data_IF_346235675789
#
_entry.id   IF_346235675789
#
_cell.length_a   1.000
_cell.length_b   1.000
_cell.length_c   1.000
_cell.angle_alpha   90.00
_cell.angle_beta   90.00
_cell.angle_gamma   90.00
#
_symmetry.space_group_name_H-M   'P 1'
#
loop_
_entity.id
_entity.type
_entity.pdbx_description
1 polymer ?
#
# COMPACT_ATOMS: atom_id res chain seq x y z
N UNK A 1 29.95 23.83 -4.21
CA UNK A 1 29.62 22.71 -5.08
C UNK A 1 28.28 22.19 -5.04
N UNK A 2 27.86 21.40 -6.05
CA UNK A 2 26.22 20.98 -5.77
C UNK A 2 26.40 19.84 -5.68
N UNK A 3 25.80 19.63 -4.65
CA UNK A 3 25.76 18.21 -3.49
C UNK A 3 24.78 17.21 -4.27
N UNK A 4 24.05 17.15 -4.49
CA UNK A 4 23.19 16.50 -5.91
C UNK A 4 24.00 15.39 -6.41
N UNK A 5 24.57 16.61 -7.47
CA UNK A 5 25.72 16.01 -8.33
C UNK A 5 27.07 15.08 -8.17
N UNK A 6 27.15 15.15 -6.76
CA UNK A 6 28.76 14.67 -6.11
C UNK A 6 27.78 13.41 -5.87
N UNK A 7 26.64 13.42 -5.24
CA UNK A 7 26.05 11.78 -5.20
C UNK A 7 25.39 11.22 -5.98
N UNK A 8 25.32 11.67 -7.02
CA UNK A 8 25.03 10.61 -8.75
C UNK A 8 26.23 10.56 -8.52
N UNK A 9 27.24 11.06 -8.99
CA UNK A 9 28.35 10.69 -9.95
C UNK A 9 29.22 9.53 -8.78
N UNK A 10 29.13 9.49 -7.52
CA UNK A 10 29.54 8.45 -6.67
C UNK A 10 28.80 7.41 -6.96
N UNK A 11 27.49 7.17 -7.37
CA UNK A 11 26.15 6.20 -7.15
C UNK A 11 26.58 5.86 -8.84
N UNK A 12 26.92 6.49 -9.52
CA UNK A 12 27.81 5.82 -10.99
C UNK A 12 28.83 5.02 -10.67
N UNK A 13 29.61 6.06 -10.05
CA UNK A 13 30.78 5.26 -10.01
C UNK A 13 30.61 3.71 -9.09
N UNK A 14 29.98 3.70 -8.27
CA UNK A 14 29.91 2.67 -7.52
C UNK A 14 29.16 1.60 -8.30
N UNK A 15 28.42 1.78 -8.65
CA UNK A 15 27.31 0.51 -9.99
C UNK A 15 28.37 0.33 -10.88
N UNK A 16 29.07 1.47 -11.48
CA UNK A 16 30.53 0.90 -12.32
C UNK A 16 31.62 -0.04 -12.04
N UNK A 17 31.64 0.48 -10.37
CA UNK A 17 32.56 -0.84 -9.74
C UNK A 17 32.21 -2.40 -9.26
N UNK A 18 30.60 -1.96 -9.61
CA UNK A 18 29.72 -3.36 -8.72
C UNK A 18 29.67 -4.66 -10.26
N UNK A 19 29.12 -3.49 -11.16
CA UNK A 19 29.51 -4.24 -12.69
C UNK A 19 30.24 -4.99 -13.28
N UNK A 20 31.91 -4.29 -13.11
CA UNK A 20 33.46 -4.55 -13.32
C UNK A 20 33.78 -6.14 -12.58
N UNK A 21 33.20 -5.97 -10.98
CA UNK A 21 33.38 -6.79 -9.83
C UNK A 21 32.20 -8.35 -10.35
N UNK A 22 31.23 -7.90 -10.85
CA UNK A 22 30.64 -9.28 -11.13
C UNK A 22 30.98 -9.65 -12.35
N UNK A 23 31.31 -8.98 -13.76
CA UNK A 23 32.02 -9.60 -14.53
C UNK A 23 33.22 -10.37 -14.50
N UNK A 24 34.12 -9.69 -13.81
CA UNK A 24 35.73 -10.24 -13.02
C UNK A 24 34.62 -11.66 -12.59
N UNK A 25 34.31 -12.14 -11.78
CA UNK A 25 34.07 -12.82 -11.16
C UNK A 25 32.95 -14.08 -11.97
N UNK A 26 32.60 -13.37 -13.15
CA UNK A 26 31.60 -14.35 -14.29
C UNK A 26 33.27 -14.66 -15.08
N UNK A 27 34.12 -14.08 -15.17
CA UNK A 27 34.86 -14.82 -16.39
C UNK A 27 36.68 -14.91 -16.12
N UNK A 28 36.45 -14.58 -14.15
CA UNK A 28 38.08 -15.10 -13.66
C UNK A 28 38.74 -16.43 -14.22
N UNK A 29 37.99 -17.20 -14.02
CA UNK A 29 38.41 -18.80 -14.24
C UNK A 29 38.74 -18.89 -15.91
N UNK A 30 37.95 -18.70 -16.58
CA UNK A 30 38.06 -18.23 -18.67
C UNK A 30 39.40 -17.49 -18.51
N UNK A 31 39.72 -16.85 -18.20
CA UNK A 31 40.91 -15.28 -18.30
C UNK A 31 42.12 -16.35 -17.67
N UNK A 32 42.49 -17.33 -16.67
CA UNK A 32 43.56 -16.88 -15.47
C UNK A 32 43.74 -18.60 -15.90
N UNK A 33 42.68 -19.12 -16.37
CA UNK A 33 42.98 -20.77 -16.60
C UNK A 33 43.85 -21.61 -17.74
N UNK A 34 43.53 -20.76 -18.89
CA UNK A 34 44.37 -20.44 -20.06
C UNK A 34 46.42 -20.10 -19.95
N UNK A 35 46.55 -19.41 -18.58
CA UNK A 35 47.78 -19.09 -18.42
C UNK A 35 48.63 -18.08 -19.12
N UNK A 36 47.42 -17.13 -19.85
CA UNK A 36 47.88 -16.10 -20.88
C UNK A 36 48.38 -14.98 -19.69
N UNK A 37 48.87 -14.70 -18.84
CA UNK A 37 48.71 -13.80 -18.16
C UNK A 37 50.30 -13.79 -17.27
N UNK A 38 50.31 -12.80 -16.68
CA UNK A 38 51.83 -12.30 -15.97
C UNK A 38 51.76 -12.78 -14.55
N UNK A 39 52.47 -13.77 -14.22
CA UNK A 39 52.49 -14.64 -12.78
C UNK A 39 51.77 -13.93 -11.44
N UNK A 40 51.99 -12.26 -11.63
CA UNK A 40 52.37 -11.62 -10.29
C UNK A 40 50.91 -11.13 -10.33
N UNK A 41 49.87 -10.89 -11.68
CA UNK A 41 49.21 -10.46 -11.54
C UNK A 41 48.01 -11.53 -11.50
N UNK A 42 48.23 -12.65 -11.59
CA UNK A 42 47.39 -14.12 -11.21
C UNK A 42 47.50 -14.37 -10.30
N UNK A 43 48.50 -13.96 -9.50
CA UNK A 43 48.45 -14.13 -7.71
C UNK A 43 47.66 -13.01 -7.26
N UNK A 44 47.32 -12.15 -7.47
CA UNK A 44 47.02 -10.83 -7.06
C UNK A 44 45.26 -11.35 -7.65
N UNK A 45 45.10 -11.66 -8.81
CA UNK A 45 43.58 -12.02 -8.88
C UNK A 45 43.05 -13.21 -8.10
N UNK A 46 43.69 -14.20 -7.95
CA UNK A 46 43.80 -15.47 -7.11
C UNK A 46 43.14 -15.22 -5.63
N UNK A 47 43.54 -14.01 -5.15
CA UNK A 47 43.59 -13.91 -3.86
C UNK A 47 42.36 -12.96 -3.89
N UNK A 48 41.98 -11.87 -4.48
CA UNK A 48 40.65 -11.29 -4.61
C UNK A 48 39.62 -11.91 -4.77
N UNK A 49 40.09 -12.97 -5.72
CA UNK A 49 38.74 -13.81 -5.76
C UNK A 49 38.07 -14.66 -4.79
N UNK A 50 39.29 -15.63 -4.25
CA UNK A 50 39.11 -15.85 -2.76
C UNK A 50 38.47 -15.09 -1.49
N UNK A 51 39.30 -13.79 -1.98
CA UNK A 51 38.24 -13.21 -0.71
C UNK A 51 36.96 -12.55 -1.02
N UNK A 52 36.56 -12.77 -2.33
CA UNK A 52 35.24 -12.48 -2.75
C UNK A 52 34.58 -13.52 -2.50
N UNK A 53 34.85 -14.89 -2.76
CA UNK A 53 33.88 -15.77 -2.31
C UNK A 53 33.86 -16.22 -0.65
N UNK A 54 34.74 -15.74 0.41
CA UNK A 54 34.33 -15.83 1.85
C UNK A 54 33.02 -15.03 1.97
N UNK A 55 33.35 -13.36 1.27
CA UNK A 55 31.94 -12.38 1.87
C UNK A 55 30.91 -13.06 1.11
N UNK A 56 30.86 -13.41 0.10
CA UNK A 56 29.94 -14.70 -0.08
C UNK A 56 29.21 -15.12 0.59
N UNK A 57 29.91 -16.16 1.21
CA UNK A 57 30.00 -17.10 1.97
C UNK A 57 29.18 -16.35 3.74
N UNK A 58 29.48 -15.29 4.24
CA UNK A 58 29.22 -14.47 4.96
C UNK A 58 27.91 -14.22 4.74
N UNK A 59 27.47 -13.91 3.40
CA UNK A 59 26.34 -13.32 3.41
C UNK A 59 25.11 -13.98 3.36
N UNK A 60 25.87 -14.70 2.64
CA UNK A 60 24.65 -16.68 2.58
C UNK A 60 24.50 -16.84 3.53
N UNK A 61 25.48 -16.73 5.05
CA UNK A 61 24.77 -17.27 6.41
C UNK A 61 24.63 -16.14 7.37
N UNK A 62 24.84 -15.03 7.55
CA UNK A 62 23.72 -13.75 7.79
C UNK A 62 22.45 -13.94 7.08
N UNK A 63 22.19 -14.16 5.76
CA UNK A 63 20.89 -14.54 5.32
C UNK A 63 20.10 -15.48 5.84
N UNK A 64 20.63 -16.55 5.72
CA UNK A 64 20.44 -17.87 6.43
C UNK A 64 19.99 -17.75 7.86
N UNK A 65 20.20 -16.72 8.76
CA UNK A 65 20.43 -16.19 10.07
C UNK A 65 19.09 -15.27 10.23
N UNK A 66 19.18 -14.51 9.43
CA UNK A 66 17.93 -13.45 9.31
C UNK A 66 16.38 -13.46 8.74
N UNK A 67 16.62 -13.81 7.78
CA UNK A 67 15.20 -14.87 7.27
C UNK A 67 14.45 -15.93 7.99
N UNK A 68 13.64 -15.57 8.89
CA UNK A 68 13.02 -16.55 9.71
C UNK A 68 12.48 -17.93 8.52
N UNK A 69 12.64 -18.64 9.09
CA UNK A 69 12.40 -20.47 8.38
C UNK A 69 11.00 -19.77 7.35
N UNK A 70 11.48 -20.19 5.83
CA UNK A 70 10.20 -20.03 5.22
C UNK A 70 9.13 -20.50 5.49
N UNK A 71 8.04 -20.18 6.25
CA UNK A 71 6.49 -20.86 6.44
C UNK A 71 6.04 -21.78 5.48
N UNK A 72 6.11 -22.75 5.60
CA UNK A 72 5.32 -23.58 4.91
C UNK A 72 4.41 -23.23 4.10
N UNK A 73 4.42 -23.25 2.85
CA UNK A 73 2.64 -22.55 1.91
C UNK A 73 1.55 -23.22 2.58
N UNK A 74 0.69 -22.53 2.95
CA UNK A 74 -0.35 -23.00 3.95
C UNK A 74 -0.93 -24.29 3.50
N UNK A 75 -1.00 -25.56 4.11
CA UNK A 75 -1.11 -26.77 3.50
C UNK A 75 -3.05 -26.93 3.01
N UNK A 76 -3.63 -26.57 1.91
CA UNK A 76 -4.04 -26.70 1.49
C UNK A 76 -4.99 -28.21 1.79
N UNK A 77 -6.08 -28.11 2.53
CA UNK A 77 -6.75 -28.81 3.48
C UNK A 77 -7.65 -29.29 2.04
N UNK A 78 -7.78 -30.43 1.61
CA UNK A 78 -8.26 -30.97 0.44
C UNK A 78 -10.26 -31.06 0.92
N UNK A 79 -10.83 -29.86 1.23
CA UNK A 79 -12.00 -29.84 0.89
C UNK A 79 -12.77 -30.45 0.42
N UNK A 80 -13.44 -32.01 1.88
CA UNK A 80 -13.89 -33.21 1.48
C UNK A 80 -15.38 -32.38 1.03
N UNK A 81 -15.91 -32.01 0.11
CA UNK A 81 -17.28 -31.92 -0.09
C UNK A 81 -18.63 -33.51 0.05
N UNK A 82 -19.46 -33.55 0.78
CA UNK A 82 -20.16 -34.18 1.02
C UNK A 82 -21.36 -34.32 -0.60
N UNK A 83 -22.07 -35.28 -0.52
CA UNK A 83 -23.23 -35.78 -1.32
C UNK A 83 -24.26 -35.14 -1.48
N UNK A 84 -24.51 -34.01 0.23
CA UNK A 84 -25.43 -33.40 0.24
C UNK A 84 -25.04 -31.68 -0.26
N UNK A 85 -23.62 -31.19 -0.55
CA UNK A 85 -23.63 -29.90 -0.72
C UNK A 85 -23.13 -30.28 -2.33
N UNK A 86 -22.64 -31.11 -3.28
CA UNK A 86 -23.06 -31.84 -4.54
C UNK A 86 -24.41 -31.25 -4.75
N UNK A 87 -25.80 -31.73 -4.33
CA UNK A 87 -27.07 -31.75 -4.43
C UNK A 87 -27.63 -30.17 -4.30
N UNK A 88 -27.19 -29.71 -3.51
CA UNK A 88 -26.88 -28.10 -2.99
C UNK A 88 -27.67 -27.63 -4.08
N UNK A 89 -28.52 -26.03 -4.03
CA UNK A 89 -28.57 -25.36 -5.44
C UNK A 89 -27.19 -23.86 -4.81
N UNK A 90 -26.51 -23.43 -5.51
CA UNK A 90 -26.08 -22.66 -5.67
C UNK A 90 -26.11 -21.35 -4.56
N UNK A 91 -27.29 -21.01 -4.10
CA UNK A 91 -27.55 -19.80 -3.61
C UNK A 91 -28.27 -20.31 -2.37
N UNK A 92 -28.54 -19.90 -1.16
CA UNK A 92 -29.40 -19.66 -0.26
C UNK A 92 -31.14 -19.99 -0.39
N UNK A 93 -31.74 -20.14 -0.23
CA UNK A 93 -32.87 -20.10 -0.30
C UNK A 93 -33.47 -18.49 0.34
N UNK A 94 -34.86 -18.18 -0.42
CA UNK A 94 -35.28 -16.92 -0.94
C UNK A 94 -36.17 -16.27 0.65
N UNK A 95 -35.48 -15.43 1.37
CA UNK A 95 -36.14 -15.10 2.70
C UNK A 95 -38.11 -14.83 1.96
N UNK A 96 -39.36 -15.16 2.63
CA UNK A 96 -40.58 -14.96 2.48
C UNK A 96 -40.87 -13.53 1.77
N UNK A 97 -40.31 -12.77 2.59
CA UNK A 97 -40.59 -10.99 2.24
C UNK A 97 -39.95 -10.85 0.74
N UNK A 98 -38.53 -11.33 0.04
CA UNK A 98 -38.28 -11.46 -1.40
C UNK A 98 -39.30 -11.98 -2.28
N UNK A 99 -39.87 -13.21 -1.74
CA UNK A 99 -40.72 -14.05 -2.91
C UNK A 99 -41.96 -13.18 -3.13
N UNK A 100 -42.38 -12.37 -1.38
CA UNK A 100 -43.77 -12.15 -1.63
C UNK A 100 -43.78 -10.59 -2.61
N UNK A 101 -42.66 -9.74 -2.51
CA UNK A 101 -42.46 -8.67 -3.50
C UNK A 101 -42.32 -9.53 -4.85
N UNK A 102 -41.97 -10.48 -5.11
CA UNK A 102 -41.54 -11.00 -6.35
C UNK A 102 -42.53 -11.27 -7.22
N UNK A 103 -43.91 -11.92 -6.60
CA UNK A 103 -45.20 -12.47 -6.77
C UNK A 103 -46.21 -11.77 -6.39
N UNK A 104 -46.19 -10.72 -5.37
CA UNK A 104 -47.71 -9.96 -5.08
C UNK A 104 -47.60 -8.13 -5.87
N UNK A 105 -47.02 -8.39 -6.84
CA UNK A 105 -47.24 -7.14 -7.83
C UNK A 105 -47.38 -7.56 -9.20
N UNK A 106 -47.46 -6.39 -10.45
CA UNK A 106 -47.39 -6.92 -11.76
C UNK A 106 -45.96 -7.41 -11.93
N UNK A 107 -46.00 -8.76 -12.52
CA UNK A 107 -45.00 -9.32 -12.84
C UNK A 107 -43.68 -8.87 -13.09
N UNK A 108 -43.79 -7.83 -14.63
CA UNK A 108 -42.49 -6.97 -14.73
C UNK A 108 -41.93 -5.65 -13.61
N UNK A 109 -42.76 -5.24 -12.59
CA UNK A 109 -42.45 -4.60 -11.71
C UNK A 109 -41.81 -5.60 -10.28
N UNK A 110 -42.73 -6.35 -9.78
CA UNK A 110 -42.09 -7.23 -8.76
C UNK A 110 -40.92 -7.88 -9.16
N UNK A 111 -40.53 -8.45 -10.00
CA UNK A 111 -39.36 -8.79 -10.88
C UNK A 111 -38.18 -7.46 -10.74
N UNK A 112 -38.72 -6.64 -11.06
CA UNK A 112 -37.43 -5.32 -11.06
C UNK A 112 -37.18 -4.71 -9.68
N UNK A 113 -38.38 -4.95 -8.92
CA UNK A 113 -37.74 -4.52 -8.00
C UNK A 113 -37.58 -5.75 -6.81
N UNK A 114 -37.83 -6.74 -7.06
CA UNK A 114 -37.28 -7.87 -6.07
C UNK A 114 -35.50 -7.75 -6.85
N UNK A 115 -35.22 -8.29 -7.79
CA UNK A 115 -33.74 -8.16 -8.58
C UNK A 115 -33.30 -6.50 -7.45
N UNK A 116 -33.82 -5.51 -7.26
CA UNK A 116 -33.21 -4.16 -7.06
C UNK A 116 -32.76 -4.15 -5.48
N UNK A 117 -34.06 -4.41 -4.60
CA UNK A 117 -33.69 -5.38 -3.05
C UNK A 117 -32.70 -6.34 -3.10
N UNK A 118 -32.67 -7.62 -3.79
CA UNK A 118 -31.34 -8.55 -3.53
C UNK A 118 -30.40 -8.09 -4.56
N UNK A 119 -30.28 -7.05 -5.06
CA UNK A 119 -28.93 -6.39 -5.17
C UNK A 119 -28.14 -5.82 -4.59
N UNK A 120 -28.83 -5.19 -3.55
CA UNK A 120 -28.30 -4.27 -1.97
C UNK A 120 -27.83 -5.66 -1.11
N UNK A 121 -28.46 -6.99 -0.96
CA UNK A 121 -27.53 -7.91 -0.19
C UNK A 121 -26.23 -7.80 -0.24
N UNK A 122 -25.63 -8.62 0.52
CA UNK A 122 -24.46 -8.83 0.18
C UNK A 122 -23.98 -10.57 -0.50
N UNK A 123 -23.18 -10.94 -1.13
CA UNK A 123 -23.12 -11.99 -1.89
C UNK A 123 -23.07 -13.06 -0.72
N UNK A 124 -22.76 -12.66 0.67
CA UNK A 124 -22.46 -14.17 1.62
C UNK A 124 -23.82 -14.29 2.50
N UNK A 125 -24.56 -13.15 2.06
CA UNK A 125 -26.54 -13.73 2.49
C UNK A 125 -26.57 -14.45 1.15
N UNK A 126 -26.38 -14.48 0.00
CA UNK A 126 -26.58 -14.72 -1.28
C UNK A 126 -26.54 -16.38 -1.40
N UNK A 127 -25.37 -16.45 -1.19
CA UNK A 127 -24.48 -17.43 -2.02
C UNK A 127 -23.37 -18.53 -0.54
N UNK A 128 -23.76 -19.80 -0.58
CA UNK A 128 -22.66 -20.54 0.17
C UNK A 128 -21.60 -20.37 -0.42
N UNK A 129 -21.24 -20.20 -1.39
CA UNK A 129 -19.34 -20.40 -1.83
C UNK A 129 -19.08 -18.89 -2.26
N UNK A 130 -18.33 -18.30 -2.49
CA UNK A 130 -17.70 -17.00 -3.07
C UNK A 130 -17.84 -17.80 -4.71
N UNK A 131 -18.52 -17.27 -5.78
CA UNK A 131 -18.82 -17.04 -6.80
C UNK A 131 -17.51 -16.67 -7.49
N UNK A 132 -16.68 -15.56 -7.05
CA UNK A 132 -15.85 -14.54 -7.51
C UNK A 132 -15.24 -14.58 -6.66
N UNK A 133 -13.39 -14.33 -6.91
CA UNK A 133 -12.43 -14.00 -6.48
C UNK A 133 -12.77 -12.50 -6.32
N UNK A 134 -13.56 -11.30 -6.69
CA UNK A 134 -14.45 -10.01 -6.36
C UNK A 134 -15.34 -9.75 -5.52
N UNK A 135 -16.07 -10.95 -4.96
CA UNK A 135 -16.68 -11.37 -3.54
C UNK A 135 -16.02 -11.26 -2.43
N UNK A 136 -14.56 -11.70 -2.16
CA UNK A 136 -13.72 -11.97 -1.47
C UNK A 136 -13.53 -10.72 -1.29
N UNK A 137 -13.21 -9.74 -1.79
CA UNK A 137 -11.87 -8.71 -2.07
C UNK A 137 -13.08 -7.12 -2.10
N UNK A 138 -13.96 -6.79 -2.63
CA UNK A 138 -14.73 -6.41 -3.28
C UNK A 138 -15.70 -6.19 -2.11
N UNK A 139 -16.44 -6.94 -1.66
CA UNK A 139 -17.16 -6.45 -0.72
C UNK A 139 -16.97 -6.18 0.64
N UNK A 140 -15.55 -6.90 1.23
CA UNK A 140 -15.44 -6.72 2.26
C UNK A 140 -14.74 -5.57 2.55
N UNK A 141 -14.56 -4.38 1.59
CA UNK A 141 -13.83 -3.15 2.16
C UNK A 141 -13.50 -2.53 3.02
N UNK A 142 -15.10 -2.47 3.52
CA UNK A 142 -15.38 -1.35 4.96
C UNK A 142 -14.71 -2.34 6.19
N UNK A 143 -14.56 -3.80 6.19
CA UNK A 143 -14.42 -4.82 7.09
C UNK A 143 -12.49 -4.60 7.18
N UNK A 144 -11.94 -4.73 5.68
CA UNK A 144 -10.59 -4.36 5.23
C UNK A 144 -9.98 -2.76 5.63
N UNK A 145 -11.08 -2.07 5.76
CA UNK A 145 -10.74 -0.62 6.04
C UNK A 145 -9.92 -0.07 7.08
N UNK A 146 -8.56 -0.86 7.13
CA UNK A 146 -7.64 0.38 8.05
C UNK A 146 -8.14 1.43 8.53
N UNK A 147 -8.49 1.95 9.93
CA UNK A 147 -8.47 3.20 9.88
C UNK A 147 -7.26 3.71 9.32
N UNK A 148 -7.08 5.21 8.70
CA UNK A 148 -6.35 5.82 7.85
C UNK A 148 -5.08 6.39 9.06
N UNK A 149 -4.48 6.13 9.62
CA UNK A 149 -3.79 6.61 10.07
C UNK A 149 -2.93 7.33 9.51
N UNK A 150 -3.01 8.14 9.12
CA UNK A 150 -2.53 9.02 7.79
C UNK A 150 -2.19 10.42 8.22
N UNK A 151 -0.72 9.99 8.64
CA UNK A 151 0.21 11.05 9.24
C UNK A 151 0.77 12.19 8.16
N UNK A 152 -0.14 12.20 6.83
CA UNK A 152 0.44 13.11 5.52
C UNK A 152 -0.42 12.80 5.01
N UNK A 153 -2.07 13.62 5.56
CA UNK A 153 -3.28 13.26 4.54
C UNK A 153 -3.03 15.28 3.71
N UNK A 154 -3.81 15.30 2.43
CA UNK A 154 -3.66 16.55 1.83
C UNK A 154 -4.85 17.46 3.14
N UNK A 155 -4.44 18.42 3.97
CA UNK A 155 -5.50 19.54 4.54
C UNK A 155 -5.82 20.71 3.72
N UNK A 156 -7.08 20.88 4.00
CA UNK A 156 -7.64 22.13 3.02
C UNK A 156 -7.33 23.36 3.44
N UNK A 157 -6.09 24.17 4.01
CA UNK A 157 -5.59 24.76 4.77
C UNK A 157 -6.67 26.45 4.03
N UNK A 158 -6.53 26.42 2.99
CA UNK A 158 -7.04 27.56 2.38
C UNK A 158 -8.38 27.66 2.31
N UNK A 159 -9.33 26.61 2.44
CA UNK A 159 -10.80 26.80 2.87
C UNK A 159 -10.88 27.38 4.28
N UNK A 160 -10.04 26.73 5.18
CA UNK A 160 -10.28 26.94 6.57
C UNK A 160 -9.83 28.59 6.84
N UNK A 161 -8.90 29.13 5.86
CA UNK A 161 -8.42 29.97 6.68
C UNK A 161 -9.03 31.62 5.28
N UNK A 162 -9.57 31.05 4.44
CA UNK A 162 -10.37 31.89 3.58
C UNK A 162 -11.82 32.12 3.49
N UNK A 163 -12.43 31.11 4.46
CA UNK A 163 -13.76 31.03 3.96
C UNK A 163 -14.77 30.75 5.46
N UNK A 164 -15.13 32.04 6.13
CA UNK A 164 -15.62 31.81 7.67
C UNK A 164 -17.16 31.54 7.19
N UNK A 165 -17.14 30.36 8.27
CA UNK A 165 -18.87 30.20 7.95
C UNK A 165 -19.44 31.16 8.40
N UNK A 166 -19.41 31.95 9.29
CA UNK A 166 -19.96 32.87 9.85
C UNK A 166 -19.44 34.39 9.15
N UNK A 167 -20.34 35.33 8.30
CA UNK A 167 -19.78 36.82 7.80
C UNK A 167 -18.90 37.16 9.18
N UNK A 168 -18.88 39.01 8.47
CA UNK A 168 -17.82 39.60 9.39
C UNK A 168 -19.46 39.79 10.03
N UNK A 169 -19.22 40.07 11.64
CA UNK A 169 -19.95 40.65 12.28
C UNK A 169 -19.28 42.62 12.69
N UNK A 170 -20.46 42.75 12.01
CA UNK A 170 -19.69 44.28 11.98
C UNK A 170 -19.16 44.63 13.66
N UNK A 171 -18.60 45.78 13.86
CA UNK A 171 -18.08 46.20 14.85
C UNK A 171 -19.21 46.76 15.79
N UNK A 172 -20.12 46.12 16.45
CA UNK A 172 -21.12 46.16 17.52
C UNK A 172 -20.57 47.13 18.65
N UNK A 173 -20.46 48.01 19.31
CA UNK A 173 -20.61 48.39 20.45
C UNK A 173 -20.44 47.42 21.87
N UNK A 174 -20.86 46.13 21.23
CA UNK A 174 -20.78 44.84 22.23
C UNK A 174 -19.44 44.42 21.76
N UNK A 175 -18.48 44.33 20.53
CA UNK A 175 -17.70 43.40 20.15
C UNK A 175 -16.03 44.12 20.07
N UNK A 176 -16.15 45.57 20.67
CA UNK A 176 -15.43 46.11 19.83
C UNK A 176 -14.45 45.92 21.75
N UNK A 177 -13.34 46.26 21.34
CA UNK A 177 -12.49 46.23 22.92
C UNK A 177 -12.83 47.50 23.47
N UNK A 178 -12.61 47.44 25.20
CA UNK A 178 -12.79 48.95 25.31
C UNK A 178 -11.61 49.68 24.93
N UNK A 179 -11.60 51.46 24.27
CA UNK A 179 -10.70 52.09 24.62
C UNK A 179 -9.68 51.95 25.98
N UNK A 180 -8.67 51.73 25.17
CA UNK A 180 -7.42 52.07 25.97
C UNK A 180 -7.22 53.72 26.63
N UNK A 181 -8.03 53.85 27.60
CA UNK A 181 -7.73 55.13 28.12
C UNK A 181 -5.60 55.37 28.27
N UNK A 182 -5.34 56.97 27.77
CA UNK A 182 -4.03 56.71 27.85
C UNK A 182 -3.90 57.88 26.62
N UNK A 183 -4.77 57.47 25.55
CA UNK A 183 -4.14 58.55 24.26
C UNK A 183 -5.41 59.59 24.57
N UNK A 184 -4.53 60.94 25.72
CA UNK A 184 -4.63 61.93 25.40
C UNK A 184 -4.44 62.86 24.21
N UNK A 185 -5.52 63.08 23.38
CA UNK A 185 -4.73 64.59 22.69
C UNK A 185 -4.30 65.75 23.23
N UNK A 186 -2.91 65.98 22.83
CA UNK A 186 -2.37 67.00 22.97
C UNK A 186 -3.22 68.21 22.81
N UNK A 187 -3.49 69.05 23.99
CA UNK A 187 -4.24 70.57 24.19
C UNK A 187 -3.52 71.63 23.26
N UNK A 188 -4.00 72.30 22.35
CA UNK A 188 -3.58 73.44 21.39
C UNK A 188 -3.40 74.63 22.32
N UNK A 189 -2.06 75.28 23.02
CA UNK A 189 -2.24 76.09 23.85
C UNK A 189 -1.55 77.43 22.44
N UNK A 190 -2.30 78.32 22.96
CA UNK A 190 -1.94 79.44 22.34
C UNK A 190 -0.70 80.08 22.51
#
# INVERSE_FOLDING_TARGET
MNVLKEIALREIEEKAKAKRLKWFVENYEKIYQDGSHPEREAKKAAYLYNELRKVQQEIAKRDKATNPKKVPPPQKELIQFTDEDIKRPIMYPVSKFYLDVLYGGEVEEGYKLYLKLRSQLAPYEKYYESQTQNMDYGWKTEERAERPDKEFTRNSVIKQQFFRRYGIKGETPRNRPPFKKGIVAPEILC
#
